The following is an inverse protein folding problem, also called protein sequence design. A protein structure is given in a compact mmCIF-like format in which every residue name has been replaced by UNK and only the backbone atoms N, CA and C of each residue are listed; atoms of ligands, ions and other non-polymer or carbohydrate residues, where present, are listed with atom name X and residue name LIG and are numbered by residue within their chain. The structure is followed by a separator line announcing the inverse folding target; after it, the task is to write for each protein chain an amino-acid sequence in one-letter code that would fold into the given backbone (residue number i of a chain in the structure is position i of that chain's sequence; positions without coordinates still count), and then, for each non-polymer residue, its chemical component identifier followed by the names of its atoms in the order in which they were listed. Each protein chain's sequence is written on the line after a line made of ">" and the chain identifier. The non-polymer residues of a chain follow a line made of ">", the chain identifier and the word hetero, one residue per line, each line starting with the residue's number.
data_IF_316889701413
#
_entry.id   IF_316889701413
#
_cell.length_a   1.000
_cell.length_b   1.000
_cell.length_c   1.000
_cell.angle_alpha   90.00
_cell.angle_beta   90.00
_cell.angle_gamma   90.00
#
_symmetry.space_group_name_H-M   'P 1'
#
loop_
_entity.id
_entity.type
_entity.pdbx_description
1 polymer ?
#
# COMPACT_ATOMS: atom_id res chain seq x y z
N UNK A 1 -20.78 -22.28 -9.71
CA UNK A 1 -21.34 -21.18 -10.12
C UNK A 1 -21.61 -19.80 -9.41
N UNK A 2 -21.08 -19.12 -9.81
CA UNK A 2 -20.96 -17.34 -9.11
C UNK A 2 -19.80 -16.99 -9.00
N UNK A 3 -19.26 -16.04 -10.20
CA UNK A 3 -18.38 -15.44 -10.28
C UNK A 3 -19.37 -13.72 -9.87
N UNK A 4 -19.33 -13.47 -8.66
CA UNK A 4 -19.81 -12.18 -8.19
C UNK A 4 -18.70 -11.24 -8.99
N UNK A 5 -18.63 -10.69 -9.80
CA UNK A 5 -17.89 -9.41 -10.07
C UNK A 5 -18.33 -8.36 -9.34
N UNK A 6 -17.39 -7.75 -8.43
CA UNK A 6 -17.40 -6.65 -7.65
C UNK A 6 -17.12 -5.77 -9.00
N UNK A 7 -18.42 -5.43 -9.32
CA UNK A 7 -17.48 -3.92 -10.32
C UNK A 7 -16.85 -2.85 -8.87
N UNK A 8 -15.85 -2.23 -9.80
CA UNK A 8 -15.46 -1.41 -8.87
C UNK A 8 -16.35 -0.35 -8.65
N UNK A 9 -16.71 0.24 -7.35
CA UNK A 9 -17.54 1.16 -7.11
C UNK A 9 -16.68 2.66 -7.85
N UNK A 10 -17.19 3.31 -8.96
CA UNK A 10 -16.31 4.73 -9.13
C UNK A 10 -16.03 5.37 -7.41
N UNK A 11 -14.82 5.44 -7.44
CA UNK A 11 -14.26 6.00 -6.53
C UNK A 11 -14.33 7.49 -6.77
N UNK A 12 -14.92 8.28 -6.09
CA UNK A 12 -14.88 9.85 -6.20
C UNK A 12 -13.59 10.31 -5.90
N UNK A 13 -13.07 11.12 -6.25
CA UNK A 13 -11.49 11.48 -5.88
C UNK A 13 -11.66 11.78 -4.64
N UNK A 14 -10.51 11.31 -4.20
CA UNK A 14 -9.89 11.21 -2.50
C UNK A 14 -8.77 11.96 -2.35
N UNK A 15 -8.71 12.92 -0.59
CA UNK A 15 -7.76 13.74 -0.30
C UNK A 15 -6.91 13.02 0.91
N UNK A 16 -5.89 12.95 0.48
CA UNK A 16 -4.72 12.43 1.52
C UNK A 16 -3.72 13.07 1.84
N UNK A 17 -2.79 12.32 2.57
CA UNK A 17 -1.59 12.46 2.89
C UNK A 17 -0.40 12.32 2.67
N UNK A 18 0.41 13.28 1.55
CA UNK A 18 1.90 12.68 1.34
C UNK A 18 2.38 11.90 2.24
N UNK A 19 2.80 10.36 1.67
CA UNK A 19 3.61 9.99 2.10
C UNK A 19 4.91 10.05 2.47
N UNK A 20 5.83 11.12 2.10
CA UNK A 20 7.04 10.44 1.92
C UNK A 20 8.03 11.68 1.95
N UNK A 21 7.77 12.35 3.41
CA UNK A 21 8.41 13.67 4.25
C UNK A 21 7.62 14.33 5.07
N UNK A 22 8.33 14.77 6.11
CA UNK A 22 7.52 15.37 7.10
C UNK A 22 6.56 16.25 7.25
N UNK A 23 7.06 17.01 6.25
CA UNK A 23 5.95 18.43 5.47
C UNK A 23 4.50 18.05 5.56
N UNK A 24 3.85 16.70 5.41
CA UNK A 24 2.88 16.69 5.25
C UNK A 24 1.77 16.92 4.41
N UNK A 25 2.25 17.59 3.10
CA UNK A 25 1.30 18.18 2.22
C UNK A 25 -0.17 17.24 1.91
N UNK A 26 -1.01 17.47 1.38
CA UNK A 26 -2.15 17.10 1.05
C UNK A 26 -2.39 16.70 -0.20
N UNK A 27 -2.79 15.80 -0.61
CA UNK A 27 -3.30 15.94 -1.84
C UNK A 27 -4.43 15.27 -2.29
N UNK A 28 -4.82 15.56 -3.52
CA UNK A 28 -6.44 14.79 -4.01
C UNK A 28 -5.36 13.87 -5.07
N UNK A 29 -6.31 12.55 -4.86
CA UNK A 29 -6.33 11.45 -6.03
C UNK A 29 -7.46 11.16 -6.60
N UNK A 30 -7.23 10.94 -7.88
CA UNK A 30 -8.27 10.51 -8.47
C UNK A 30 -8.19 9.06 -9.30
N UNK A 31 -8.98 7.91 -9.13
CA UNK A 31 -8.70 6.51 -9.84
C UNK A 31 -8.30 6.88 -11.51
N UNK A 32 -7.81 5.74 -11.92
CA UNK A 32 -7.89 5.83 -13.28
C UNK A 32 -8.86 5.75 -14.38
N UNK A 33 -9.22 6.70 -14.89
CA UNK A 33 -10.17 7.01 -15.79
C UNK A 33 -10.66 5.52 -16.68
N UNK A 34 -9.69 5.01 -17.19
CA UNK A 34 -9.71 3.62 -17.70
C UNK A 34 -8.97 2.68 -17.62
N UNK A 35 -9.26 1.53 -16.97
CA UNK A 35 -9.19 0.59 -16.18
C UNK A 35 -7.92 -0.15 -16.98
N UNK A 36 -7.88 -0.08 -17.90
CA UNK A 36 -6.19 -0.31 -19.14
C UNK A 36 -5.04 0.51 -18.95
N UNK A 37 -5.56 1.52 -18.33
CA UNK A 37 -4.07 2.31 -17.78
C UNK A 37 -4.38 2.31 -16.14
N UNK A 38 -3.77 1.80 -15.25
CA UNK A 38 -3.54 1.79 -14.28
C UNK A 38 -3.10 3.28 -13.39
N UNK A 39 -2.90 3.91 -13.91
CA UNK A 39 -2.37 5.55 -13.37
C UNK A 39 -3.22 6.51 -13.08
N UNK A 40 -3.00 6.51 -11.75
CA UNK A 40 -3.90 7.60 -10.85
C UNK A 40 -3.25 8.76 -11.06
N UNK A 41 -4.57 9.99 -10.97
CA UNK A 41 -3.87 11.37 -11.21
C UNK A 41 -3.78 11.82 -9.86
N UNK A 42 -3.06 12.59 -9.39
CA UNK A 42 -3.31 13.14 -8.18
C UNK A 42 -2.44 14.62 -8.33
N UNK A 43 -2.79 15.56 -7.75
CA UNK A 43 -2.58 16.84 -7.36
C UNK A 43 -2.39 17.51 -6.13
N UNK A 44 -1.84 18.37 -5.63
CA UNK A 44 -2.05 19.29 -4.47
C UNK A 44 -3.33 19.64 -3.72
N UNK A 45 -3.74 19.23 -2.90
CA UNK A 45 -4.98 20.20 -1.88
C UNK A 45 -4.39 21.40 -1.78
N UNK A 46 -5.56 22.18 -2.79
CA UNK A 46 -5.71 24.03 -2.09
C UNK A 46 -6.18 24.05 -1.16
N UNK A 47 -6.90 23.27 -0.09
CA UNK A 47 -7.36 24.04 0.66
C UNK A 47 -6.52 23.02 2.10
N UNK A 48 -5.47 22.42 1.48
CA UNK A 48 -5.09 21.48 2.84
C UNK A 48 -3.95 22.66 3.43
N UNK A 49 -3.88 22.75 5.21
CA UNK A 49 -3.37 24.24 5.47
C UNK A 49 -1.94 24.50 5.29
N UNK A 50 -1.03 23.03 5.43
CA UNK A 50 0.42 23.05 5.32
C UNK A 50 0.83 23.35 3.84
N UNK A 51 0.18 23.38 2.87
CA UNK A 51 1.06 23.39 1.52
C UNK A 51 -0.02 23.93 0.38
N UNK A 52 -0.84 24.29 0.75
CA UNK A 52 -1.66 25.30 0.34
C UNK A 52 -1.62 24.60 -1.72
N UNK A 53 -2.18 23.48 -1.80
CA UNK A 53 -1.37 22.89 -3.21
C UNK A 53 -0.13 23.03 -3.66
N UNK A 54 0.78 23.31 -3.05
CA UNK A 54 1.70 23.13 -3.05
C UNK A 54 2.45 21.93 -3.28
N UNK A 55 3.02 21.41 -4.23
CA UNK A 55 3.94 20.07 -3.80
C UNK A 55 5.19 19.78 -4.72
N UNK A 56 5.77 19.03 -4.03
CA UNK A 56 7.34 18.59 -5.00
C UNK A 56 6.90 17.72 -5.56
N UNK A 57 8.33 17.21 -6.98
CA UNK A 57 7.78 15.94 -7.96
C UNK A 57 7.19 14.85 -6.82
N UNK A 58 7.96 14.55 -5.87
CA UNK A 58 8.00 13.21 -5.10
C UNK A 58 6.28 13.14 -4.78
N UNK A 59 5.28 14.20 -4.57
CA UNK A 59 4.03 14.30 -4.02
C UNK A 59 3.11 13.89 -5.49
N UNK A 60 3.56 14.95 -6.53
CA UNK A 60 3.04 15.12 -7.66
C UNK A 60 3.01 13.67 -8.80
N UNK A 61 4.43 12.77 -8.56
CA UNK A 61 4.34 11.64 -9.15
C UNK A 61 3.46 10.78 -8.03
N UNK A 62 3.18 10.29 -7.16
CA UNK A 62 2.84 9.30 -5.84
C UNK A 62 2.31 8.11 -6.53
N UNK A 63 1.48 8.63 -7.46
CA UNK A 63 0.40 7.61 -8.20
C UNK A 63 1.08 6.69 -8.76
N UNK A 64 1.98 7.07 -9.48
CA UNK A 64 2.42 5.93 -10.63
C UNK A 64 3.01 4.70 -9.39
N UNK A 65 3.39 5.23 -8.14
CA UNK A 65 4.09 3.98 -7.13
C UNK A 65 3.06 2.78 -7.34
N UNK A 66 1.36 3.27 -7.45
CA UNK A 66 0.35 2.58 -6.44
C UNK A 66 0.24 1.12 -8.05
N UNK A 67 0.86 1.06 -8.94
CA UNK A 67 -0.06 -0.52 -9.89
C UNK A 67 1.47 -1.13 -10.45
N UNK A 68 3.08 -0.75 -10.14
CA UNK A 68 4.35 -0.99 -10.16
C UNK A 68 4.87 -2.42 -9.34
N UNK A 69 4.56 -3.87 -9.78
CA UNK A 69 5.22 -4.55 -9.10
C UNK A 69 4.56 -5.00 -7.74
N UNK A 70 3.22 -4.68 -7.02
CA UNK A 70 2.79 -4.53 -6.17
C UNK A 70 2.76 -5.67 -5.37
N UNK A 71 2.98 -6.15 -4.54
CA UNK A 71 2.99 -8.09 -3.85
C UNK A 71 1.07 -7.60 -3.63
N UNK A 72 0.80 -9.05 -4.12
CA UNK A 72 -0.84 -8.95 -3.24
C UNK A 72 -1.06 -10.29 -2.81
N UNK A 73 0.22 -10.97 -2.31
CA UNK A 73 -0.29 -11.94 -1.60
C UNK A 73 1.16 -12.50 -0.66
N UNK A 74 0.76 -12.49 0.60
CA UNK A 74 2.04 -12.44 1.41
C UNK A 74 3.10 -13.97 0.92
N UNK A 75 4.45 -13.91 0.89
CA UNK A 75 5.30 -14.21 0.80
C UNK A 75 6.11 -15.04 1.95
N UNK A 76 6.66 -16.22 1.95
CA UNK A 76 7.28 -17.11 2.95
C UNK A 76 8.44 -17.91 2.56
N UNK A 77 9.45 -17.83 2.96
CA UNK A 77 10.30 -18.80 3.23
C UNK A 77 11.31 -18.92 4.16
N UNK A 78 11.71 -20.54 4.42
CA UNK A 78 11.88 -20.91 5.88
C UNK A 78 13.70 -20.82 6.16
N UNK A 79 14.53 -20.77 5.20
CA UNK A 79 15.52 -20.31 5.29
C UNK A 79 15.93 -18.99 4.54
N UNK A 80 17.38 -18.06 4.79
CA UNK A 80 17.53 -17.26 4.23
C UNK A 80 18.39 -17.17 2.05
N UNK A 81 18.49 -18.69 1.90
CA UNK A 81 18.93 -19.53 0.80
C UNK A 81 18.14 -20.06 -0.03
N UNK A 82 16.73 -19.72 1.24
CA UNK A 82 15.37 -20.36 -0.02
C UNK A 82 14.96 -19.10 -0.74
N UNK A 83 13.93 -19.75 -1.99
CA UNK A 83 13.34 -18.72 -3.15
C UNK A 83 11.34 -18.26 -1.86
N UNK A 84 11.09 -17.16 -2.15
CA UNK A 84 9.85 -16.99 -1.70
C UNK A 84 8.71 -18.17 -2.36
N UNK A 85 7.65 -18.58 -1.36
CA UNK A 85 6.94 -19.24 -1.98
C UNK A 85 5.67 -18.22 -1.34
N UNK A 86 4.35 -18.23 -2.27
CA UNK A 86 3.06 -17.77 -1.66
C UNK A 86 2.57 -18.41 -0.68
N UNK A 87 2.03 -17.77 0.31
CA UNK A 87 1.43 -18.52 1.26
C UNK A 87 0.06 -17.56 1.77
N UNK A 88 -0.99 -17.98 2.31
CA UNK A 88 -1.94 -17.96 2.99
C UNK A 88 -2.28 -16.93 3.60
N UNK A 89 -3.04 -15.64 4.01
CA UNK A 89 -2.82 -14.72 4.95
C UNK A 89 -2.83 -15.59 6.32
N UNK A 90 -4.06 -16.87 6.49
CA UNK A 90 -3.54 -17.35 8.05
C UNK A 90 -2.65 -17.93 8.03
N UNK A 91 -1.53 -18.77 7.23
CA UNK A 91 -0.47 -19.38 7.67
C UNK A 91 0.53 -18.13 7.76
N UNK A 92 0.41 -16.69 7.08
CA UNK A 92 1.31 -15.75 7.14
C UNK A 92 1.07 -15.60 8.97
N UNK A 93 -0.02 -15.22 9.29
CA UNK A 93 -0.38 -14.79 10.85
C UNK A 93 0.37 -16.09 11.82
N UNK A 94 -0.48 -17.78 11.41
CA UNK A 94 0.51 -18.21 12.12
C UNK A 94 1.58 -17.98 12.69
N UNK A 95 2.66 -18.14 11.51
CA UNK A 95 4.27 -18.13 11.54
C UNK A 95 4.70 -17.02 12.21
N UNK A 96 4.14 -16.14 11.91
CA UNK A 96 4.36 -14.73 12.46
C UNK A 96 4.45 -14.86 14.50
N UNK A 97 3.02 -15.09 14.89
CA UNK A 97 2.76 -15.07 16.33
C UNK A 97 3.25 -16.52 16.59
N UNK A 98 3.53 -17.70 16.37
CA UNK A 98 4.81 -18.54 16.85
C UNK A 98 6.16 -18.00 17.14
N UNK A 99 6.90 -17.71 16.08
CA UNK A 99 8.01 -17.30 15.90
C UNK A 99 8.21 -16.09 17.02
N UNK A 100 7.31 -14.88 17.40
CA UNK A 100 7.26 -14.19 18.00
C UNK A 100 7.16 -14.75 19.70
N UNK A 101 6.53 -15.89 19.54
CA UNK A 101 6.08 -16.27 20.88
C UNK A 101 7.63 -17.18 21.23
N UNK A 102 8.55 -17.94 20.48
CA UNK A 102 9.26 -18.29 20.42
C UNK A 102 10.43 -17.80 20.85
N UNK A 103 10.51 -16.77 20.35
CA UNK A 103 11.86 -15.43 20.61
C UNK A 103 11.70 -14.88 21.80
N UNK A 104 10.43 -15.08 22.03
CA UNK A 104 9.54 -14.12 23.68
C UNK A 104 10.15 -15.18 24.86
N UNK A 105 9.73 -16.43 24.67
CA UNK A 105 10.31 -17.42 25.42
C UNK A 105 11.57 -18.07 25.79
N UNK A 106 12.50 -17.72 24.65
CA UNK A 106 13.82 -17.62 24.39
C UNK A 106 14.69 -16.63 25.38
N UNK A 107 14.17 -15.57 24.42
CA UNK A 107 15.10 -14.17 24.94
C UNK A 107 14.77 -13.31 25.64
N UNK A 108 13.57 -13.37 25.95
CA UNK A 108 12.40 -12.07 26.18
C UNK A 108 12.21 -10.87 25.52
N UNK A 109 11.66 -9.52 25.97
CA UNK A 109 11.24 -8.91 24.79
C UNK A 109 12.33 -7.63 24.42
N UNK A 110 13.14 -7.94 24.74
CA UNK A 110 14.43 -6.86 24.18
C UNK A 110 15.16 -7.24 23.55
#
# INVERSE_FOLDING_TARGET
>A
MSKTSLAAAAVDGAKAQCPYCGVGCGLELKPPADPSSPQWSVRGDRDHPSSLGQVCIKGATVGETLHHNRLTTPLWRERTDEPFVAISWERAFDLLVARIRDTLAQRGPS
#
